data_IF_691358158280
#
_entry.id   IF_691358158280
#
_cell.length_a   1.000
_cell.length_b   1.000
_cell.length_c   1.000
_cell.angle_alpha   90.00
_cell.angle_beta   90.00
_cell.angle_gamma   90.00
#
_symmetry.space_group_name_H-M   'P 1'
#
loop_
_entity.id
_entity.type
_entity.pdbx_description
1 polymer ?
#
# COMPACT_ATOMS: atom_id res chain seq x y z
N UNK A 1 -35.93 27.18 21.68
CA UNK A 1 -34.57 26.71 22.25
C UNK A 1 -35.32 25.09 21.69
N UNK A 2 -34.66 24.68 20.25
CA UNK A 2 -34.77 22.91 20.35
C UNK A 2 -33.62 22.52 21.06
N UNK A 3 -34.24 21.65 22.04
CA UNK A 3 -32.99 20.52 22.70
C UNK A 3 -32.93 18.92 21.95
N UNK A 4 -31.84 19.15 21.00
CA UNK A 4 -31.70 18.26 19.99
C UNK A 4 -31.06 16.80 21.44
N UNK A 5 -31.68 15.88 21.68
CA UNK A 5 -31.70 14.58 22.90
C UNK A 5 -30.14 14.73 22.42
N UNK A 6 -29.51 14.39 23.24
CA UNK A 6 -27.92 13.79 23.91
C UNK A 6 -27.86 12.25 23.05
N UNK A 7 -29.07 11.58 22.82
CA UNK A 7 -29.10 10.43 22.45
C UNK A 7 -28.91 10.45 20.71
N UNK A 8 -29.43 11.52 20.05
CA UNK A 8 -29.07 12.09 18.15
C UNK A 8 -27.79 11.90 18.35
N UNK A 9 -27.16 12.38 19.07
CA UNK A 9 -25.54 13.27 18.84
C UNK A 9 -24.76 11.67 19.22
N UNK A 10 -25.05 10.89 19.81
CA UNK A 10 -24.12 9.93 20.21
C UNK A 10 -24.46 8.44 19.21
N UNK A 11 -25.74 8.60 18.53
CA UNK A 11 -26.31 8.06 17.46
C UNK A 11 -25.19 8.21 16.20
N UNK A 12 -25.15 9.74 16.04
CA UNK A 12 -24.71 10.25 14.59
C UNK A 12 -22.98 10.20 15.21
N UNK A 13 -22.44 10.35 16.41
CA UNK A 13 -21.28 9.83 16.38
C UNK A 13 -21.17 8.43 16.72
N UNK A 14 -21.72 7.22 16.36
CA UNK A 14 -21.97 6.02 16.34
C UNK A 14 -22.00 5.50 15.05
N UNK A 15 -22.24 6.54 14.15
CA UNK A 15 -22.47 6.11 12.46
C UNK A 15 -21.55 6.92 11.71
N UNK A 16 -20.57 8.24 12.67
CA UNK A 16 -19.62 8.55 12.17
C UNK A 16 -18.61 8.04 12.58
N UNK A 17 -18.61 6.04 12.82
CA UNK A 17 -17.69 5.03 13.02
C UNK A 17 -16.53 5.20 11.60
N UNK A 18 -15.31 6.37 12.21
CA UNK A 18 -14.16 6.58 11.05
C UNK A 18 -14.51 5.70 10.00
N UNK A 19 -14.98 6.77 9.24
CA UNK A 19 -14.41 6.52 7.67
C UNK A 19 -13.05 7.18 7.54
N UNK A 20 -12.03 6.87 7.80
CA UNK A 20 -10.56 6.69 7.59
C UNK A 20 -10.73 6.63 6.03
N UNK A 21 -10.40 8.04 5.35
CA UNK A 21 -10.34 8.37 4.84
C UNK A 21 -9.04 8.47 3.95
N UNK A 22 -8.32 7.30 3.73
CA UNK A 22 -7.24 7.34 3.44
C UNK A 22 -7.25 8.03 1.61
N UNK A 23 -6.39 8.95 1.84
CA UNK A 23 -6.71 10.25 0.39
C UNK A 23 -5.29 9.27 -0.21
N UNK A 24 -5.42 8.91 -1.71
CA UNK A 24 -4.53 9.10 -2.18
C UNK A 24 -3.42 10.04 -2.95
N UNK A 25 -2.39 10.22 -2.26
CA UNK A 25 -1.84 11.73 -2.29
C UNK A 25 -0.48 11.22 -2.96
N UNK A 26 -0.18 11.38 -4.05
CA UNK A 26 1.00 10.94 -4.30
C UNK A 26 1.82 11.50 -3.86
N UNK A 27 3.18 11.28 -3.62
CA UNK A 27 4.42 11.82 -2.70
C UNK A 27 5.70 12.80 -3.93
N UNK A 28 6.41 13.39 -4.09
CA UNK A 28 7.29 14.09 -5.25
C UNK A 28 7.73 12.86 -6.47
N UNK A 29 8.02 11.48 -5.68
CA UNK A 29 8.42 10.74 -6.22
C UNK A 29 7.20 10.42 -7.48
N UNK A 30 6.20 9.58 -6.41
CA UNK A 30 5.17 9.24 -7.33
C UNK A 30 4.67 9.89 -8.12
N UNK A 31 4.61 11.18 -7.66
CA UNK A 31 4.06 12.16 -8.48
C UNK A 31 4.92 12.65 -10.32
N UNK A 32 6.39 12.69 -10.09
CA UNK A 32 7.46 13.00 -10.92
C UNK A 32 6.88 11.75 -11.87
N UNK A 33 6.96 10.32 -11.42
CA UNK A 33 6.77 9.39 -12.14
C UNK A 33 5.48 8.98 -12.95
N UNK A 34 4.20 9.20 -11.86
CA UNK A 34 2.60 9.37 -12.30
C UNK A 34 2.87 10.13 -13.29
N UNK A 35 3.42 11.56 -13.56
CA UNK A 35 3.66 12.40 -14.82
C UNK A 35 4.48 11.74 -16.15
N UNK A 36 5.07 10.79 -16.03
CA UNK A 36 6.22 10.38 -16.66
C UNK A 36 5.62 9.44 -17.84
N UNK A 37 4.56 8.93 -16.84
CA UNK A 37 3.60 7.25 -17.09
C UNK A 37 2.60 7.94 -17.72
N UNK A 38 1.53 9.51 -18.14
CA UNK A 38 0.53 9.41 -17.61
C UNK A 38 -0.21 9.10 -16.94
N UNK A 39 -0.31 8.90 -15.90
CA UNK A 39 -0.94 8.57 -14.62
C UNK A 39 -1.45 9.40 -13.78
N UNK A 40 -2.84 9.53 -13.51
CA UNK A 40 -2.81 10.59 -11.72
C UNK A 40 -3.21 9.78 -11.13
N UNK A 41 -3.33 10.45 -9.85
CA UNK A 41 -3.49 9.93 -8.29
C UNK A 41 -4.46 8.86 -8.36
N UNK A 42 -5.89 8.91 -9.52
CA UNK A 42 -6.86 8.20 -8.80
C UNK A 42 -6.27 6.72 -9.40
N UNK A 43 -6.05 6.96 -11.37
CA UNK A 43 -5.79 5.56 -12.09
C UNK A 43 -4.77 4.95 -11.20
N UNK A 44 -3.34 5.76 -10.26
CA UNK A 44 -2.24 4.49 -9.75
C UNK A 44 -3.24 4.18 -8.59
N UNK A 45 -4.03 4.71 -7.40
CA UNK A 45 -5.00 4.29 -6.83
C UNK A 45 -5.46 2.71 -7.62
N UNK A 46 -6.50 3.01 -8.73
CA UNK A 46 -7.06 1.94 -9.23
C UNK A 46 -6.49 0.82 -9.82
N UNK A 47 -5.14 1.03 -9.98
CA UNK A 47 -4.05 -0.40 -10.11
C UNK A 47 -3.48 -0.69 -9.00
N UNK A 48 -3.21 -0.21 -7.96
CA UNK A 48 -3.31 -0.67 -6.84
C UNK A 48 -4.21 -1.69 -6.18
N UNK A 49 -5.50 -1.07 -5.77
CA UNK A 49 -6.35 -2.09 -5.88
C UNK A 49 -6.96 -3.46 -6.73
N UNK A 50 -6.99 -2.93 -7.93
CA UNK A 50 -7.41 -4.00 -8.97
C UNK A 50 -6.75 -4.52 -9.22
N UNK A 51 -5.63 -4.59 -8.90
CA UNK A 51 -4.41 -5.38 -9.91
C UNK A 51 -4.10 -5.38 -10.98
N UNK A 52 -4.47 -4.70 -12.12
CA UNK A 52 -4.43 -4.24 -13.62
C UNK A 52 -3.00 -4.41 -13.69
N UNK A 53 -3.06 -5.44 -14.44
CA UNK A 53 -1.82 -5.37 -15.73
C UNK A 53 -1.78 -4.48 -16.44
N UNK A 54 -1.28 -2.92 -16.13
CA UNK A 54 -0.91 -2.42 -17.43
C UNK A 54 0.25 -1.85 -17.17
N UNK A 55 0.79 -1.81 -18.63
CA UNK A 55 2.10 -1.29 -19.17
C UNK A 55 2.96 -0.08 -18.69
N UNK A 56 2.12 1.00 -18.31
CA UNK A 56 2.20 2.02 -18.03
C UNK A 56 2.71 2.23 -16.20
N UNK A 57 1.53 1.54 -15.69
CA UNK A 57 1.54 1.54 -14.54
C UNK A 57 2.68 0.47 -14.05
N UNK A 58 3.31 -0.78 -15.01
CA UNK A 58 4.13 -1.82 -14.43
C UNK A 58 5.72 -0.27 -14.53
N UNK A 59 5.67 0.33 -15.67
CA UNK A 59 6.49 1.34 -15.32
C UNK A 59 7.14 2.41 -14.72
N UNK A 60 5.89 2.88 -13.86
CA UNK A 60 5.61 3.73 -13.34
C UNK A 60 6.23 2.51 -11.29
N UNK A 61 5.79 1.80 -11.21
CA UNK A 61 6.20 0.70 -10.56
C UNK A 61 7.35 1.18 -9.99
N UNK A 62 8.18 0.68 -11.65
CA UNK A 62 9.96 0.22 -11.24
C UNK A 62 10.12 2.07 -10.80
N UNK A 63 9.78 2.94 -11.85
CA UNK A 63 10.22 4.11 -11.22
C UNK A 63 10.49 4.75 -9.60
N UNK A 64 9.00 4.16 -9.02
CA UNK A 64 8.91 4.85 -7.76
C UNK A 64 10.04 3.67 -6.89
N UNK A 65 9.80 2.64 -7.71
CA UNK A 65 11.38 1.82 -6.51
C UNK A 65 12.76 2.17 -6.87
N UNK A 66 12.92 2.41 -7.92
CA UNK A 66 14.60 2.97 -8.10
C UNK A 66 14.10 3.92 -7.28
N UNK A 67 13.31 4.79 -7.18
CA UNK A 67 13.50 6.48 -6.50
C UNK A 67 13.20 6.25 -5.21
N UNK A 68 12.46 4.98 -4.23
CA UNK A 68 12.65 4.27 -3.02
C UNK A 68 13.94 3.76 -2.78
N UNK A 69 14.44 3.33 -3.45
CA UNK A 69 15.92 2.46 -3.36
C UNK A 69 15.26 1.32 -2.87
N UNK A 70 14.55 0.76 -3.48
CA UNK A 70 13.89 -0.70 -3.89
C UNK A 70 14.22 -1.73 -4.59
N UNK A 71 14.78 -0.68 -5.43
CA UNK A 71 15.15 -1.58 -6.59
C UNK A 71 16.08 -0.65 -7.31
N UNK A 72 17.48 -1.14 -7.72
CA UNK A 72 18.61 -0.33 -8.49
C UNK A 72 18.45 -0.13 -10.20
N UNK A 73 19.56 0.35 -10.67
CA UNK A 73 19.36 0.88 -11.71
C UNK A 73 19.05 -0.20 -12.85
N UNK A 74 19.36 -1.25 -12.40
CA UNK A 74 19.59 -2.44 -13.90
C UNK A 74 18.07 -3.52 -13.25
N UNK A 75 17.10 -2.96 -12.37
CA UNK A 75 16.11 -3.35 -12.35
C UNK A 75 15.78 -4.54 -11.15
N UNK A 76 17.47 -5.06 -10.53
CA UNK A 76 17.05 -5.95 -9.41
C UNK A 76 16.53 -5.64 -8.20
N UNK A 77 15.54 -6.13 -7.68
CA UNK A 77 14.88 -5.56 -5.97
C UNK A 77 15.96 -6.07 -4.96
N UNK A 78 16.15 -4.67 -4.73
CA UNK A 78 17.02 -4.92 -3.04
C UNK A 78 15.87 -5.18 -1.79
N UNK A 79 15.84 -6.24 -1.73
CA UNK A 79 15.18 -6.71 -0.57
C UNK A 79 15.09 -6.17 0.78
N UNK A 80 16.65 -5.88 1.26
CA UNK A 80 17.05 -5.66 1.93
C UNK A 80 16.22 -4.54 2.54
N UNK A 81 16.02 -3.57 1.75
CA UNK A 81 15.45 -1.54 1.49
C UNK A 81 14.17 -2.18 1.86
N UNK A 82 13.40 -2.82 0.49
CA UNK A 82 11.77 -3.27 1.06
C UNK A 82 11.65 -3.41 2.46
N UNK A 83 12.36 -4.27 3.35
CA UNK A 83 12.29 -4.70 4.52
C UNK A 83 12.16 -3.81 5.38
N UNK A 84 13.54 -3.02 5.03
CA UNK A 84 14.04 -1.80 6.17
C UNK A 84 12.77 -0.23 6.02
N UNK A 85 11.86 -0.37 4.77
CA UNK A 85 10.69 0.82 4.54
C UNK A 85 9.60 0.63 5.61
N UNK A 86 10.06 2.28 6.50
CA UNK A 86 9.00 2.74 7.47
C UNK A 86 7.29 2.61 7.00
N UNK A 87 7.63 3.26 5.71
CA UNK A 87 6.40 3.14 5.24
C UNK A 87 5.52 1.50 4.75
N UNK A 88 5.07 1.35 5.72
CA UNK A 88 4.41 0.23 6.14
C UNK A 88 3.18 0.07 4.78
N UNK A 89 2.47 -1.09 4.98
CA UNK A 89 1.55 -1.40 3.61
C UNK A 89 1.04 -0.34 2.78
N UNK A 90 1.40 0.81 3.19
CA UNK A 90 0.28 1.73 2.14
C UNK A 90 1.28 2.29 0.74
N UNK A 91 2.16 1.91 0.70
CA UNK A 91 3.06 2.10 -0.22
C UNK A 91 2.80 0.84 -1.32
N UNK A 92 2.54 -0.21 -0.81
CA UNK A 92 2.78 -1.76 -1.50
C UNK A 92 1.25 -1.75 -1.95
N UNK A 93 0.41 -1.73 -0.82
CA UNK A 93 -1.21 -2.12 -1.11
C UNK A 93 -2.17 -1.41 -1.11
N UNK A 94 -1.71 0.14 -0.46
CA UNK A 94 -2.68 1.22 -0.43
C UNK A 94 -4.10 1.06 0.13
N UNK A 95 -3.68 0.11 1.85
CA UNK A 95 -4.63 -0.29 2.60
C UNK A 95 -4.70 0.91 3.45
N UNK A 96 -5.76 0.99 3.85
CA UNK A 96 -5.63 2.46 5.17
C UNK A 96 -5.67 1.11 6.63
N UNK A 97 -4.67 1.68 7.24
CA UNK A 97 -4.63 0.56 8.71
C UNK A 97 -5.00 1.74 9.27
N UNK A 98 -6.09 1.57 10.02
CA UNK A 98 -6.55 2.89 10.86
C UNK A 98 -6.37 2.49 12.46
N UNK A 99 -5.63 1.41 12.55
CA UNK A 99 -5.19 1.21 14.15
C UNK A 99 -3.68 1.74 14.60
N UNK A 100 -3.26 2.85 15.09
CA UNK A 100 -2.04 3.23 15.47
C UNK A 100 -1.37 2.29 16.51
N UNK A 101 -2.06 1.34 17.40
CA UNK A 101 -1.74 0.11 18.14
C UNK A 101 -1.60 -1.12 17.81
N UNK A 102 -1.73 -1.12 16.41
CA UNK A 102 -1.14 -2.62 15.54
C UNK A 102 0.25 -2.70 14.57
N UNK A 103 0.86 -1.83 14.72
CA UNK A 103 2.10 -1.05 14.03
C UNK A 103 2.86 -2.19 14.14
N UNK A 104 3.25 -2.64 15.20
CA UNK A 104 4.26 -3.78 15.15
C UNK A 104 3.53 -5.17 14.96
N UNK A 105 2.54 -5.46 15.25
CA UNK A 105 2.30 -6.74 14.39
C UNK A 105 1.62 -6.33 12.87
N UNK A 106 1.81 -5.26 12.50
CA UNK A 106 1.53 -5.12 11.20
C UNK A 106 2.83 -5.14 10.34
N UNK A 107 3.96 -4.45 10.87
CA UNK A 107 5.32 -4.82 10.83
C UNK A 107 5.84 -5.91 10.67
N UNK A 108 5.37 -7.00 11.15
CA UNK A 108 5.74 -8.23 11.64
C UNK A 108 5.33 -8.92 10.20
N UNK A 109 4.05 -8.82 10.25
CA UNK A 109 3.08 -9.63 8.90
C UNK A 109 3.62 -8.92 7.42
N UNK A 110 4.06 -7.94 7.48
CA UNK A 110 5.04 -7.19 6.52
C UNK A 110 5.94 -7.98 5.84
N UNK A 111 6.93 -7.76 6.93
CA UNK A 111 8.29 -8.72 7.10
C UNK A 111 8.00 -9.91 6.02
N UNK A 112 7.17 -10.86 7.11
CA UNK A 112 7.02 -12.18 6.96
C UNK A 112 6.15 -12.32 5.27
N UNK A 113 5.24 -11.61 5.08
CA UNK A 113 5.00 -11.51 3.52
C UNK A 113 6.27 -11.36 2.33
N UNK A 114 7.20 -10.04 2.29
CA UNK A 114 8.47 -10.13 1.83
C UNK A 114 8.95 -11.08 1.99
N UNK A 115 9.71 -11.78 3.37
CA UNK A 115 10.38 -12.93 3.30
C UNK A 115 9.50 -14.43 2.61
N UNK A 116 8.47 -14.30 2.58
CA UNK A 116 7.48 -15.59 1.79
C UNK A 116 7.85 -15.20 0.38
N UNK A 117 7.77 -13.70 -0.13
CA UNK A 117 7.58 -13.64 -1.58
C UNK A 117 9.13 -13.81 -2.22
N UNK A 118 10.02 -13.49 -1.39
CA UNK A 118 11.34 -13.65 -1.68
C UNK A 118 11.90 -15.10 -1.71
N UNK A 119 11.61 -15.74 -1.04
CA UNK A 119 11.56 -17.00 -1.47
C UNK A 119 10.81 -18.15 -2.09
N UNK A 120 9.64 -17.30 -2.48
CA UNK A 120 8.75 -18.31 -3.62
C UNK A 120 8.69 -17.99 -5.05
N UNK A 121 10.31 -17.71 -5.35
CA UNK A 121 10.57 -17.94 -7.11
C UNK A 121 9.40 -17.28 -7.62
N UNK A 122 9.48 -15.63 -7.31
CA UNK A 122 8.27 -15.23 -8.66
C UNK A 122 9.18 -15.21 -9.77
N UNK A 123 8.47 -15.68 -10.61
CA UNK A 123 8.52 -15.49 -12.04
C UNK A 123 7.75 -14.63 -13.32
N UNK A 124 8.28 -13.71 -13.55
CA UNK A 124 8.97 -12.99 -13.93
C UNK A 124 9.44 -12.01 -11.84
N UNK A 125 10.56 -11.93 -11.61
CA UNK A 125 10.85 -11.17 -10.63
C UNK A 125 10.99 -9.77 -10.55
N UNK A 126 9.50 -8.84 -10.88
CA UNK A 126 9.83 -7.69 -10.85
C UNK A 126 9.36 -6.92 -10.06
N UNK A 127 8.99 -5.83 -9.74
CA UNK A 127 8.41 -4.63 -8.96
C UNK A 127 6.88 -4.75 -8.54
N UNK A 128 5.80 -5.31 -10.26
CA UNK A 128 4.80 -5.59 -10.13
C UNK A 128 4.31 -7.00 -9.22
N UNK A 129 5.06 -7.83 -9.72
CA UNK A 129 4.63 -9.20 -9.40
C UNK A 129 5.63 -9.48 -7.54
N UNK A 130 6.21 -9.11 -6.96
CA UNK A 130 6.55 -8.30 -6.26
C UNK A 130 5.88 -7.64 -5.53
N UNK A 131 5.06 -6.80 -5.61
CA UNK A 131 3.70 -6.15 -4.66
C UNK A 131 2.64 -7.04 -4.86
N UNK A 132 1.84 -7.39 -5.60
CA UNK A 132 1.39 -8.23 -5.48
C UNK A 132 1.25 -9.74 -5.03
N UNK A 133 2.30 -9.89 -5.07
CA UNK A 133 2.57 -11.23 -3.69
C UNK A 133 2.26 -10.65 -2.59
N UNK A 134 3.23 -9.60 -2.14
CA UNK A 134 3.14 -9.04 -0.97
C UNK A 134 2.21 -8.52 -0.39
N UNK A 135 1.07 -8.28 -1.15
CA UNK A 135 -0.20 -7.48 -1.10
C UNK A 135 -0.98 -8.79 -0.91
N UNK A 136 -1.16 -9.89 -1.79
CA UNK A 136 -1.58 -11.44 -1.67
C UNK A 136 -1.77 -11.83 -0.05
N UNK A 137 -0.15 -11.89 0.73
CA UNK A 137 0.24 -12.54 1.49
C UNK A 137 0.35 -11.85 2.90
N UNK A 138 -0.23 -10.63 2.75
CA UNK A 138 -0.24 -9.35 4.27
C UNK A 138 -1.68 -9.37 4.07
N UNK A 139 -2.59 -9.55 3.46
CA UNK A 139 -4.27 -9.53 3.51
C UNK A 139 -4.78 -11.17 3.85
N UNK A 140 -3.79 -11.89 3.79
CA UNK A 140 -4.38 -13.48 4.33
C UNK A 140 -4.23 -14.00 5.54
N UNK A 141 -3.25 -12.69 6.40
CA UNK A 141 -2.85 -12.81 7.50
C UNK A 141 -4.18 -12.02 9.00
N UNK A 142 -5.42 -12.59 7.90
CA UNK A 142 -6.44 -12.02 8.80
C UNK A 142 -6.23 -12.40 10.16
N UNK A 143 -6.97 -11.37 10.97
CA UNK A 143 -6.63 -11.82 12.44
C UNK A 143 -7.81 -12.68 13.53
N UNK A 144 -6.93 -13.78 13.68
CA UNK A 144 -7.38 -14.90 14.69
C UNK A 144 -7.22 -13.99 15.86
N UNK A 145 -8.73 -13.18 16.28
CA UNK A 145 -9.39 -12.55 17.26
C UNK A 145 -9.68 -13.60 18.48
#
# INVERSE_FOLDING_TARGET
MFRMPLFLVTLLGVLFTVNSTCVNVLDTSEQACANEFGLDANSVLEHYVNHVEDANFAKYLDCVWKGWEWMNENGDILFDNVKKSNHLPWRISRKCDDMPHLTKAMRQRFLNSVNYCEGSKLEPLNAFSLRKCIAQNYDSAQLDF
#
